data_IF_624464126766
#
_entry.id   IF_624464126766
#
_cell.length_a   1.000
_cell.length_b   1.000
_cell.length_c   1.000
_cell.angle_alpha   90.00
_cell.angle_beta   90.00
_cell.angle_gamma   90.00
#
_symmetry.space_group_name_H-M   'P 1'
#
loop_
_entity.id
_entity.type
_entity.pdbx_description
1 polymer ?
#
# COMPACT_ATOMS: atom_id res chain seq x y z
N UNK A 1 20.00 0.36 -7.22
CA UNK A 1 20.22 0.33 -8.53
C UNK A 1 21.09 -1.37 -9.33
N UNK A 2 21.60 -1.33 -8.43
CA UNK A 2 22.59 -2.93 -8.82
C UNK A 2 21.51 -4.39 -9.07
N UNK A 3 20.78 -4.09 -8.07
CA UNK A 3 19.68 -5.26 -7.86
C UNK A 3 18.88 -5.39 -8.76
N UNK A 4 18.52 -3.98 -9.55
CA UNK A 4 17.26 -4.39 -10.34
C UNK A 4 17.87 -4.70 -11.61
N UNK A 5 19.27 -3.97 -11.91
CA UNK A 5 20.12 -4.61 -13.30
C UNK A 5 19.66 -6.01 -12.90
N UNK A 6 20.49 -6.87 -12.21
CA UNK A 6 20.95 -8.52 -11.96
C UNK A 6 18.93 -9.07 -12.27
N UNK A 7 18.36 -8.26 -11.78
CA UNK A 7 16.87 -8.88 -12.37
C UNK A 7 16.29 -8.51 -13.45
N UNK A 8 16.81 -7.73 -13.55
CA UNK A 8 16.39 -7.59 -15.20
C UNK A 8 17.07 -8.13 -16.10
N UNK A 9 18.55 -8.44 -16.08
CA UNK A 9 19.61 -9.56 -17.12
C UNK A 9 19.13 -10.83 -16.52
N UNK A 10 18.35 -10.65 -15.68
CA UNK A 10 18.11 -12.96 -15.56
C UNK A 10 16.20 -12.74 -15.80
N UNK A 11 15.88 -11.87 -16.37
CA UNK A 11 14.89 -11.65 -17.19
C UNK A 11 13.34 -11.82 -16.16
N UNK A 12 13.78 -11.71 -15.15
CA UNK A 12 12.89 -11.43 -13.55
C UNK A 12 11.62 -10.25 -13.55
N UNK A 13 12.15 -9.60 -14.14
CA UNK A 13 11.64 -7.98 -14.39
C UNK A 13 11.73 -7.26 -15.73
N UNK A 14 10.50 -6.46 -16.23
CA UNK A 14 10.96 -5.04 -17.04
C UNK A 14 11.90 -4.67 -16.64
N UNK A 15 12.60 -3.58 -18.17
CA UNK A 15 13.59 -2.51 -17.67
C UNK A 15 13.19 -1.70 -16.91
N UNK A 16 14.31 -1.83 -15.79
CA UNK A 16 14.47 -0.58 -14.71
C UNK A 16 14.68 0.98 -14.84
N UNK A 17 14.89 1.38 -15.79
CA UNK A 17 15.11 2.80 -16.16
C UNK A 17 13.99 3.71 -17.04
N UNK A 18 13.05 3.39 -16.09
CA UNK A 18 11.36 3.96 -17.06
C UNK A 18 11.35 4.95 -16.31
N UNK A 19 10.75 5.99 -16.47
CA UNK A 19 9.49 7.23 -15.61
C UNK A 19 8.32 6.96 -16.11
N UNK A 20 7.77 5.67 -17.03
CA UNK A 20 6.16 5.06 -17.49
C UNK A 20 5.43 4.65 -16.47
N UNK A 21 4.22 4.71 -16.17
CA UNK A 21 3.58 3.81 -15.11
C UNK A 21 2.70 2.49 -15.99
N UNK A 22 3.18 3.27 -16.94
CA UNK A 22 2.03 2.37 -18.18
C UNK A 22 2.04 0.64 -18.06
N UNK A 23 0.61 -0.11 -18.44
CA UNK A 23 1.03 -1.68 -18.39
C UNK A 23 0.45 -2.33 -19.51
N UNK A 24 1.52 -3.27 -20.14
CA UNK A 24 1.30 -3.68 -21.60
C UNK A 24 -0.22 -4.16 -21.38
N UNK A 25 -0.99 -4.57 -22.00
CA UNK A 25 -2.77 -5.19 -22.30
C UNK A 25 -2.06 -6.72 -22.10
N UNK A 26 -1.34 -7.50 -22.34
CA UNK A 26 -0.33 -8.55 -22.04
C UNK A 26 -0.29 -8.61 -20.42
N UNK A 27 0.08 -7.35 -19.90
CA UNK A 27 0.65 -7.90 -18.04
C UNK A 27 -0.79 -7.64 -17.78
N UNK A 28 -1.31 -6.56 -18.03
CA UNK A 28 -2.74 -6.24 -17.11
C UNK A 28 -3.63 -7.24 -17.57
N UNK A 29 -3.73 -8.33 -18.26
CA UNK A 29 -4.88 -9.36 -18.25
C UNK A 29 -3.85 -10.87 -17.53
N UNK A 30 -2.72 -10.88 -17.63
CA UNK A 30 -1.60 -11.36 -16.86
C UNK A 30 -2.11 -11.38 -14.87
N UNK A 31 -1.92 -10.36 -15.10
CA UNK A 31 -2.22 -9.45 -13.07
C UNK A 31 -3.66 -9.89 -13.04
N UNK A 32 -4.75 -9.72 -13.77
CA UNK A 32 -6.15 -10.11 -13.50
C UNK A 32 -6.64 -10.90 -13.28
N UNK A 33 -5.81 -11.87 -13.88
CA UNK A 33 -6.14 -13.37 -14.31
C UNK A 33 -5.78 -14.20 -13.16
N UNK A 34 -4.20 -13.94 -12.57
CA UNK A 34 -3.63 -14.21 -11.16
C UNK A 34 -4.55 -13.47 -9.67
N UNK A 35 -4.74 -12.37 -9.89
CA UNK A 35 -6.25 -11.83 -9.07
C UNK A 35 -7.46 -12.70 -8.71
N UNK A 36 -8.15 -12.88 -10.21
CA UNK A 36 -9.33 -13.73 -9.83
C UNK A 36 -8.82 -15.21 -9.37
N UNK A 37 -7.83 -15.92 -9.62
CA UNK A 37 -7.75 -17.35 -9.00
C UNK A 37 -7.26 -16.96 -7.67
N UNK A 38 -6.55 -16.10 -7.28
CA UNK A 38 -5.71 -16.35 -6.16
C UNK A 38 -6.67 -15.86 -5.07
N UNK A 39 -7.24 -14.88 -4.90
CA UNK A 39 -8.15 -13.67 -4.28
C UNK A 39 -9.60 -14.04 -4.27
N UNK A 40 -10.03 -14.12 -5.53
CA UNK A 40 -11.74 -13.81 -5.73
C UNK A 40 -11.79 -12.87 -6.31
N UNK A 41 -13.54 -13.03 -6.98
CA UNK A 41 -14.06 -12.09 -7.43
C UNK A 41 -13.86 -10.09 -6.87
N UNK A 42 -14.32 -10.27 -5.48
CA UNK A 42 -13.98 -9.28 -4.45
C UNK A 42 -12.87 -8.32 -4.70
N UNK A 43 -11.90 -9.07 -5.16
CA UNK A 43 -10.64 -8.13 -5.19
C UNK A 43 -10.30 -7.71 -6.44
N UNK A 44 -10.99 -8.31 -7.45
CA UNK A 44 -10.77 -7.91 -9.12
C UNK A 44 -11.55 -6.74 -9.05
N UNK A 45 -11.35 -5.27 -9.28
CA UNK A 45 -11.95 -4.54 -10.06
C UNK A 45 -12.59 -4.54 -11.74
N UNK A 46 -14.26 -4.28 -11.56
CA UNK A 46 -14.99 -4.66 -12.94
C UNK A 46 -13.74 -4.08 -14.25
N UNK A 47 -13.73 -3.18 -14.10
CA UNK A 47 -12.59 -2.71 -15.02
C UNK A 47 -11.45 -2.41 -14.97
N UNK A 48 -9.87 -2.77 -15.29
CA UNK A 48 -9.06 -2.40 -15.37
C UNK A 48 -8.58 -1.04 -14.97
N UNK A 49 -7.37 -0.85 -13.80
CA UNK A 49 -6.94 0.61 -13.44
C UNK A 49 -5.91 0.73 -14.26
N UNK A 50 -6.14 1.76 -14.79
CA UNK A 50 -5.27 2.12 -16.09
C UNK A 50 -4.53 4.12 -14.59
N UNK A 51 -3.41 3.94 -15.04
CA UNK A 51 -2.49 5.06 -14.50
C UNK A 51 -1.59 5.68 -15.21
N UNK A 52 -1.32 6.94 -15.23
CA UNK A 52 -1.28 8.17 -16.34
C UNK A 52 0.14 8.11 -16.30
N UNK A 53 0.45 8.29 -17.55
CA UNK A 53 2.54 8.49 -17.55
C UNK A 53 2.74 9.92 -17.56
N UNK A 54 3.81 10.97 -16.90
CA UNK A 54 3.80 12.05 -17.66
C UNK A 54 3.98 12.31 -19.06
N UNK A 55 3.70 13.65 -19.51
CA UNK A 55 3.51 14.21 -21.07
C UNK A 55 4.86 13.82 -22.17
N UNK A 56 5.95 13.48 -21.23
CA UNK A 56 7.06 13.84 -21.12
C UNK A 56 7.75 12.50 -20.93
N UNK A 57 7.47 11.49 -20.90
CA UNK A 57 7.77 10.09 -20.60
C UNK A 57 8.44 9.46 -22.17
N UNK A 58 8.86 8.96 -22.63
CA UNK A 58 9.40 7.92 -23.80
C UNK A 58 8.15 6.70 -23.91
N UNK A 59 7.38 7.36 -25.04
CA UNK A 59 5.91 7.09 -24.34
C UNK A 59 5.77 4.96 -25.16
N UNK A 60 6.95 4.93 -25.56
CA UNK A 60 7.65 3.18 -25.45
C UNK A 60 7.49 2.28 -24.39
N UNK A 61 8.16 2.70 -23.05
CA UNK A 61 8.79 2.30 -21.72
C UNK A 61 7.42 1.88 -21.35
N UNK A 62 7.47 0.61 -20.38
CA UNK A 62 6.61 -0.20 -19.64
C UNK A 62 6.84 0.40 -18.17
N UNK A 63 5.94 -0.13 -17.18
CA UNK A 63 6.34 0.29 -15.99
C UNK A 63 7.30 -1.09 -15.47
N UNK A 64 8.02 -0.53 -14.39
CA UNK A 64 8.81 -1.93 -13.51
C UNK A 64 7.94 -2.98 -13.07
N UNK A 65 7.89 -4.12 -13.48
CA UNK A 65 6.72 -5.19 -12.98
C UNK A 65 7.88 -6.13 -13.20
N UNK A 66 7.05 -7.28 -12.93
CA UNK A 66 7.42 -8.88 -12.95
C UNK A 66 7.19 -9.42 -14.76
N UNK A 67 8.08 -10.07 -15.14
CA UNK A 67 7.88 -10.57 -16.71
C UNK A 67 7.04 -11.45 -16.50
N UNK A 68 6.76 -12.48 -15.20
CA UNK A 68 5.49 -13.30 -14.99
C UNK A 68 4.98 -13.37 -13.52
N UNK A 69 3.95 -13.29 -13.15
CA UNK A 69 3.32 -12.93 -12.42
C UNK A 69 3.36 -13.92 -11.53
N UNK A 70 2.92 -14.93 -11.92
CA UNK A 70 3.26 -17.09 -11.20
C UNK A 70 4.81 -17.10 -10.18
N UNK A 71 5.37 -16.04 -10.85
CA UNK A 71 6.92 -17.01 -10.51
C UNK A 71 6.75 -15.79 -9.16
N UNK A 72 7.01 -16.32 -8.07
CA UNK A 72 7.19 -16.00 -6.62
C UNK A 72 8.77 -15.54 -6.37
N UNK A 73 9.48 -14.50 -5.01
CA UNK A 73 10.31 -14.39 -5.03
C UNK A 73 11.41 -15.18 -4.65
N UNK A 74 10.98 -16.38 -3.54
CA UNK A 74 11.35 -17.50 -3.10
C UNK A 74 11.56 -18.47 -3.81
N UNK A 75 11.28 -18.32 -5.66
CA UNK A 75 11.67 -19.30 -6.27
C UNK A 75 13.10 -18.58 -6.87
N UNK A 76 13.65 -17.37 -6.83
CA UNK A 76 14.65 -16.73 -7.54
C UNK A 76 15.91 -17.44 -6.69
N UNK A 77 16.17 -18.56 -6.60
CA UNK A 77 16.78 -19.44 -5.72
C UNK A 77 18.66 -18.91 -6.44
N UNK A 78 19.02 -18.30 -7.44
CA UNK A 78 20.27 -17.56 -7.95
C UNK A 78 20.79 -16.06 -7.77
N UNK A 79 19.15 -15.52 -6.84
CA UNK A 79 19.33 -14.23 -6.47
C UNK A 79 19.65 -13.86 -5.38
N UNK A 80 20.45 -12.80 -4.57
CA UNK A 80 20.80 -12.45 -3.32
C UNK A 80 19.76 -12.65 -2.91
N UNK A 81 19.48 -12.30 -1.01
CA UNK A 81 18.38 -12.06 -0.53
C UNK A 81 17.60 -10.60 -0.60
N UNK A 82 18.57 -9.26 -0.90
CA UNK A 82 18.53 -8.49 -1.23
C UNK A 82 17.44 -7.89 -2.55
N UNK A 83 17.79 -8.75 -3.96
CA UNK A 83 17.57 -8.71 -4.66
C UNK A 83 15.72 -9.85 -4.82
N UNK A 84 15.92 -10.73 -3.80
CA UNK A 84 14.19 -11.22 -3.52
C UNK A 84 13.65 -10.33 -2.99
N UNK A 85 13.95 -9.62 -1.99
CA UNK A 85 13.15 -8.53 -1.42
C UNK A 85 12.82 -7.39 -2.70
N UNK A 86 13.65 -6.92 -3.48
CA UNK A 86 12.85 -6.06 -4.52
C UNK A 86 12.56 -6.27 -5.19
N UNK A 87 12.52 -7.60 -5.89
CA UNK A 87 11.66 -8.43 -6.47
C UNK A 87 9.91 -8.86 -5.66
N UNK A 88 10.05 -9.10 -4.71
CA UNK A 88 8.76 -9.27 -4.14
C UNK A 88 8.00 -7.99 -4.04
N UNK A 89 8.77 -6.62 -3.52
CA UNK A 89 8.56 -5.27 -3.16
C UNK A 89 7.67 -4.82 -4.78
N UNK A 90 8.20 -5.17 -6.08
CA UNK A 90 7.95 -5.14 -7.12
C UNK A 90 6.56 -5.33 -7.29
N UNK A 91 6.25 -7.06 -7.27
CA UNK A 91 5.91 -7.94 -7.35
C UNK A 91 4.30 -7.64 -6.64
N UNK A 92 4.62 -7.30 -5.29
CA UNK A 92 3.72 -6.81 -5.13
C UNK A 92 2.13 -5.39 -5.25
N UNK A 93 3.56 -4.28 -5.63
CA UNK A 93 3.11 -3.26 -6.06
C UNK A 93 2.40 -3.33 -7.37
N UNK A 94 2.97 -4.11 -8.38
CA UNK A 94 1.99 -4.61 -9.53
C UNK A 94 0.95 -5.42 -9.78
N UNK A 95 0.58 -6.04 -8.28
CA UNK A 95 -0.70 -7.06 -8.20
C UNK A 95 -1.40 -6.10 -7.37
N UNK A 96 -1.03 -5.48 -6.51
CA UNK A 96 -1.91 -4.66 -5.60
C UNK A 96 -2.34 -3.12 -7.02
N UNK A 97 -1.72 -3.10 -7.56
CA UNK A 97 -2.09 -1.50 -8.26
C UNK A 97 -3.32 -2.23 -9.17
N UNK A 98 -3.66 -3.34 -9.32
CA UNK A 98 -4.75 -4.28 -10.45
C UNK A 98 -5.93 -4.80 -9.41
N UNK A 99 -5.53 -4.66 -8.17
CA UNK A 99 -6.64 -4.66 -6.93
C UNK A 99 -7.71 -3.79 -6.45
N UNK A 100 -9.10 -3.98 -6.33
CA UNK A 100 -9.71 -3.38 -5.55
C UNK A 100 -9.40 -2.65 -4.40
N UNK A 101 -9.88 -0.80 -4.47
CA UNK A 101 -9.95 -0.32 -3.10
C UNK A 101 -10.29 -1.24 -1.75
N UNK A 102 -8.82 -0.75 -0.74
CA UNK A 102 -9.10 -0.82 0.71
C UNK A 102 -10.13 -0.23 1.21
N UNK A 103 -11.63 -0.38 1.72
CA UNK A 103 -12.56 0.44 2.46
C UNK A 103 -12.21 0.14 3.63
N UNK A 104 -12.97 1.69 4.65
CA UNK A 104 -12.57 2.11 5.87
C UNK A 104 -14.00 2.57 5.78
N UNK A 105 -14.60 2.49 7.20
CA UNK A 105 -15.04 3.49 8.43
C UNK A 105 -14.39 4.70 8.81
N UNK A 106 -14.87 5.56 8.38
CA UNK A 106 -13.75 7.08 9.40
C UNK A 106 -14.58 7.96 9.97
N UNK A 107 -14.20 7.49 11.37
CA UNK A 107 -14.48 8.48 12.11
C UNK A 107 -13.70 10.22 12.94
N UNK A 108 -13.84 11.32 12.77
CA UNK A 108 -13.63 12.33 12.95
C UNK A 108 -14.26 12.70 14.05
N UNK A 109 -13.95 12.88 15.45
CA UNK A 109 -14.37 13.55 16.53
C UNK A 109 -13.53 15.15 16.80
N UNK A 110 -14.70 16.07 16.82
CA UNK A 110 -13.92 17.65 16.98
C UNK A 110 -14.34 17.89 18.34
N UNK A 111 -13.29 18.41 19.42
CA UNK A 111 -14.04 18.50 20.66
C UNK A 111 -13.45 20.04 20.73
N UNK A 112 -14.23 21.09 21.36
CA UNK A 112 -14.09 22.20 21.84
C UNK A 112 -13.44 22.40 23.20
N UNK A 113 -12.45 23.38 23.59
CA UNK A 113 -11.77 23.54 24.57
C UNK A 113 -11.33 24.97 24.86
N UNK A 114 -12.13 25.51 25.45
CA UNK A 114 -11.97 27.00 25.82
C UNK A 114 -12.31 27.47 24.80
N UNK A 115 -11.03 28.50 23.85
CA UNK A 115 -11.23 28.81 22.63
C UNK A 115 -9.87 28.05 21.57
N UNK A 116 -10.05 26.85 22.18
CA UNK A 116 -9.53 25.98 21.10
C UNK A 116 -10.18 24.81 20.26
N UNK A 117 -10.00 24.65 19.31
CA UNK A 117 -10.61 23.12 18.52
C UNK A 117 -9.72 21.82 18.59
N UNK A 118 -9.74 20.74 18.85
CA UNK A 118 -8.86 19.64 18.96
C UNK A 118 -9.61 18.72 17.97
N UNK A 119 -9.06 17.75 17.10
CA UNK A 119 -9.37 16.90 16.37
C UNK A 119 -8.77 15.64 16.76
N UNK A 120 -9.70 14.78 17.05
CA UNK A 120 -9.50 12.96 16.89
C UNK A 120 -9.73 12.26 15.39
N UNK A 121 -9.17 11.89 15.04
CA UNK A 121 -9.24 10.65 13.56
C UNK A 121 -9.06 9.15 14.03
N UNK A 122 -9.68 8.50 13.63
CA UNK A 122 -9.82 7.32 13.26
C UNK A 122 -10.40 6.55 11.93
N UNK A 123 -9.95 5.65 11.81
CA UNK A 123 -10.72 4.60 11.46
C UNK A 123 -10.79 3.39 11.21
N UNK A 124 -11.89 1.97 10.97
CA UNK A 124 -11.77 1.11 11.07
C UNK A 124 -11.81 0.13 9.91
N UNK A 125 -10.77 -0.81 9.66
CA UNK A 125 -10.45 -1.28 8.08
C UNK A 125 -12.04 -2.42 8.09
N UNK A 126 -13.15 -2.21 6.99
CA UNK A 126 -13.83 -2.99 6.67
C UNK A 126 -13.53 -3.76 5.30
N UNK A 127 -12.74 -3.39 4.68
CA UNK A 127 -12.37 -4.17 3.34
C UNK A 127 -10.86 -4.04 3.19
N UNK A 128 -10.00 -5.16 3.20
CA UNK A 128 -8.42 -5.28 2.73
C UNK A 128 -7.85 -4.61 1.37
N UNK A 129 -9.21 -5.49 0.39
CA UNK A 129 -8.51 -4.87 -0.91
C UNK A 129 -6.92 -4.78 -1.29
N UNK A 130 -6.22 -4.08 -2.04
CA UNK A 130 -4.80 -4.27 -2.22
C UNK A 130 -4.09 -4.35 -1.41
N UNK A 131 -4.94 -4.25 -0.16
CA UNK A 131 -3.68 -3.95 1.37
C UNK A 131 -3.43 -5.23 1.77
N UNK A 132 -3.98 -6.10 1.08
CA UNK A 132 -4.12 -7.41 1.31
C UNK A 132 -2.95 -8.16 1.42
N UNK A 133 -2.38 -7.60 -0.32
CA UNK A 133 -1.13 -7.95 -0.76
C UNK A 133 0.46 -6.94 -0.53
N UNK A 134 0.16 -5.98 -0.09
CA UNK A 134 0.87 -4.87 -0.32
C UNK A 134 0.47 -3.47 1.14
N UNK A 135 1.29 -4.38 2.28
CA UNK A 135 0.56 -3.79 3.28
C UNK A 135 0.72 -2.43 3.29
N UNK A 136 0.09 -1.64 3.83
CA UNK A 136 0.04 0.19 4.02
C UNK A 136 1.15 0.50 4.74
N UNK A 137 1.89 1.17 4.57
CA UNK A 137 2.89 2.09 5.16
C UNK A 137 1.77 2.74 6.31
N UNK A 138 1.62 2.34 7.80
CA UNK A 138 0.61 3.01 9.02
C UNK A 138 1.35 4.55 8.47
N UNK A 139 0.62 5.44 8.65
CA UNK A 139 1.17 7.06 9.02
C UNK A 139 0.62 7.25 10.57
N UNK A 140 1.05 6.58 11.13
CA UNK A 140 0.60 7.44 12.83
C UNK A 140 -0.66 6.72 13.42
N UNK A 141 -1.55 7.25 13.52
CA UNK A 141 -2.46 7.13 14.52
C UNK A 141 -3.83 6.84 14.31
N UNK A 142 -4.00 6.94 12.42
CA UNK A 142 -5.09 7.30 12.40
C UNK A 142 -6.24 5.55 12.30
N UNK A 143 -5.14 4.55 12.16
CA UNK A 143 -5.57 3.61 12.28
C UNK A 143 -6.87 2.73 13.97
N UNK A 144 -7.03 3.62 14.64
CA UNK A 144 -7.62 3.64 16.16
C UNK A 144 -9.05 3.87 15.82
N UNK A 145 -9.38 2.36 16.45
CA UNK A 145 -11.11 2.98 16.74
C UNK A 145 -10.99 3.98 17.52
N UNK A 146 -11.76 4.83 17.71
CA UNK A 146 -12.32 5.71 18.47
C UNK A 146 -13.54 5.15 19.29
N UNK A 147 -13.52 5.91 20.56
CA UNK A 147 -14.83 5.48 21.62
C UNK A 147 -16.29 6.44 21.46
N UNK A 148 -16.76 5.61 21.55
CA UNK A 148 -18.29 6.55 21.30
C UNK A 148 -18.61 7.80 22.06
N UNK A 149 -18.47 8.71 21.33
CA UNK A 149 -19.26 10.06 22.33
C UNK A 149 -20.33 10.31 21.17
N UNK A 150 -21.13 11.42 22.13
CA UNK A 150 -21.94 12.28 20.97
C UNK A 150 -21.88 13.54 21.46
N UNK A 151 -22.83 14.28 20.64
CA UNK A 151 -22.45 15.47 20.56
C UNK A 151 -22.21 16.26 22.17
N UNK A 152 -22.35 16.92 22.87
CA UNK A 152 -22.43 17.87 24.17
C UNK A 152 -21.84 16.47 25.13
N UNK A 153 -21.19 15.52 25.23
CA UNK A 153 -20.76 14.38 25.66
C UNK A 153 -19.58 15.08 26.37
N UNK A 154 -19.08 15.63 27.53
CA UNK A 154 -18.30 16.48 28.28
C UNK A 154 -16.91 15.17 28.64
N UNK A 155 -15.58 15.88 28.03
CA UNK A 155 -14.36 15.08 28.32
C UNK A 155 -13.57 15.13 29.30
N UNK A 156 -13.20 14.54 30.01
CA UNK A 156 -11.98 14.84 31.16
C UNK A 156 -10.80 14.80 30.60
N UNK A 157 -10.15 15.99 30.65
CA UNK A 157 -8.57 16.07 30.43
C UNK A 157 -7.47 15.10 30.96
N UNK A 158 -7.14 13.87 30.77
CA UNK A 158 -5.80 13.55 31.47
C UNK A 158 -5.02 14.07 31.19
N UNK A 159 -4.17 14.22 29.97
CA UNK A 159 -3.18 14.80 30.33
C UNK A 159 -2.83 15.54 28.81
N UNK A 160 -1.80 16.05 28.52
CA UNK A 160 -1.47 17.15 27.69
C UNK A 160 0.21 16.66 26.71
N UNK A 161 0.46 16.65 26.05
CA UNK A 161 1.86 16.50 25.52
C UNK A 161 2.03 18.02 24.54
N UNK A 162 2.87 18.39 24.73
CA UNK A 162 3.37 19.35 23.21
C UNK A 162 4.01 18.98 23.16
N UNK A 163 4.60 17.53 22.87
CA UNK A 163 5.62 16.75 21.97
C UNK A 163 5.35 15.81 21.02
N UNK A 164 4.26 15.56 20.88
CA UNK A 164 3.86 14.03 20.11
C UNK A 164 3.67 14.66 18.70
N UNK A 165 5.17 14.05 18.05
CA UNK A 165 5.29 13.18 16.85
C UNK A 165 5.57 11.99 17.35
N UNK A 166 4.35 11.32 17.04
CA UNK A 166 4.39 9.45 17.78
C UNK A 166 5.90 9.04 17.27
N UNK A 167 6.37 8.41 18.47
CA UNK A 167 6.71 7.16 18.90
C UNK A 167 6.72 6.75 20.09
N UNK A 168 6.41 5.24 19.74
CA UNK A 168 6.21 3.72 21.43
C UNK A 168 7.39 4.49 21.54
N UNK A 169 7.31 3.83 23.12
CA UNK A 169 8.17 3.02 24.12
C UNK A 169 7.55 2.11 24.51
N UNK A 170 8.40 0.93 24.18
CA UNK A 170 8.03 -0.60 24.83
C UNK A 170 8.59 -0.49 26.48
N UNK A 171 7.34 -0.80 27.02
CA UNK A 171 7.55 -1.04 28.76
C UNK A 171 8.63 -1.66 29.69
N UNK A 172 8.96 -1.15 30.39
CA UNK A 172 9.28 -2.29 31.61
C UNK A 172 9.78 -1.71 32.77
N UNK A 173 9.24 -1.47 33.62
CA UNK A 173 9.49 -1.09 35.38
C UNK A 173 9.59 -2.50 35.96
N UNK A 174 11.05 -2.97 36.01
CA UNK A 174 11.28 -3.71 37.38
C UNK A 174 13.02 -3.77 37.35
#
# INVERSE_FOLDING_TARGET
MMMAQRLYEAGYITYMRTDSTNLSQDAVNMVRGYISDSFGKKYLPENPNQYASKENSQEAHEAIRPSDVAVMAEALKDMEADAQKLYQLIWRQFVACQMTPAQYDSTTLTVGAGDFRLKARGRILRFDGWTKVMPALRKGDEDRTLPAVNKGDVLTLVETDPGAALHQTTGALQ
#
